data_IF_001272498942
#
_entry.id   IF_001272498942
#
_cell.length_a   1.000
_cell.length_b   1.000
_cell.length_c   1.000
_cell.angle_alpha   90.00
_cell.angle_beta   90.00
_cell.angle_gamma   90.00
#
_symmetry.space_group_name_H-M   'P 1'
#
loop_
_entity.id
_entity.type
_entity.pdbx_description
1 polymer ?
#
# COMPACT_ATOMS: atom_id res chain seq x y z
N UNK A 1 -0.82 17.79 7.14
CA UNK A 1 0.20 16.84 7.24
C UNK A 1 0.24 15.48 7.91
N UNK A 2 -0.96 15.15 8.30
CA UNK A 2 -0.91 13.92 9.07
C UNK A 2 -1.61 12.54 7.99
N UNK A 3 -2.72 13.57 7.22
CA UNK A 3 -3.13 12.58 6.30
C UNK A 3 -2.43 12.55 4.65
N UNK A 4 -1.29 12.76 4.50
CA UNK A 4 0.49 12.43 3.97
C UNK A 4 1.11 11.43 4.46
N UNK A 5 1.41 11.20 5.73
CA UNK A 5 1.77 10.55 6.38
C UNK A 5 1.17 9.13 6.20
N UNK A 6 -0.08 8.76 6.63
CA UNK A 6 -1.04 8.28 6.46
C UNK A 6 -1.33 7.78 4.88
N UNK A 7 -1.18 8.10 4.53
CA UNK A 7 -1.20 7.88 3.19
C UNK A 7 0.03 7.06 2.44
N UNK A 8 1.37 7.86 2.45
CA UNK A 8 2.59 7.52 2.53
C UNK A 8 2.52 5.75 3.19
N UNK A 9 2.20 5.82 4.14
CA UNK A 9 2.04 4.32 4.86
C UNK A 9 1.40 3.34 4.32
N UNK A 10 0.07 3.85 3.86
CA UNK A 10 -0.32 2.80 3.71
C UNK A 10 -0.03 2.48 2.17
N UNK A 11 0.50 3.57 1.20
CA UNK A 11 0.64 3.00 -0.04
C UNK A 11 1.77 2.16 -0.09
N UNK A 12 2.70 2.44 1.00
CA UNK A 12 4.05 1.57 0.72
C UNK A 12 2.96 -0.14 1.16
N UNK A 13 2.13 -0.39 1.37
CA UNK A 13 1.74 -1.69 1.70
C UNK A 13 1.47 -2.85 0.36
N UNK A 14 0.67 -2.01 -0.73
CA UNK A 14 0.34 -2.68 -2.04
C UNK A 14 1.51 -2.66 -3.04
N UNK A 15 2.39 -1.28 -2.40
CA UNK A 15 3.39 -1.57 -3.57
C UNK A 15 4.77 -2.27 -2.95
N UNK A 16 4.62 -3.00 -1.59
CA UNK A 16 5.26 -4.56 -1.35
C UNK A 16 4.96 -6.04 -2.13
N UNK A 17 3.41 -5.63 -2.89
CA UNK A 17 3.28 -6.79 -2.98
C UNK A 17 3.22 -6.50 -4.74
N UNK A 18 3.19 -5.47 -4.97
CA UNK A 18 2.59 -5.50 -6.34
C UNK A 18 4.30 -5.82 -6.98
N UNK A 19 3.85 -6.70 -8.43
CA UNK A 19 4.82 -7.22 -9.26
C UNK A 19 5.41 -6.17 -10.00
N UNK A 20 6.85 -6.26 -10.68
CA UNK A 20 7.73 -4.61 -11.37
C UNK A 20 6.52 -4.12 -12.44
N UNK A 21 6.33 -4.80 -13.14
CA UNK A 21 5.37 -4.67 -14.21
C UNK A 21 3.91 -4.22 -13.97
N UNK A 22 3.29 -4.33 -12.79
CA UNK A 22 2.49 -3.49 -12.41
C UNK A 22 2.05 -2.66 -11.45
N UNK A 23 3.15 -2.05 -11.00
CA UNK A 23 3.38 -1.00 -10.07
C UNK A 23 3.04 0.18 -9.83
N UNK A 24 2.74 0.72 -11.77
CA UNK A 24 2.26 1.53 -11.76
C UNK A 24 0.42 1.32 -11.89
N UNK A 25 -0.31 0.56 -12.32
CA UNK A 25 -1.61 0.22 -12.13
C UNK A 25 -2.14 -0.36 -10.46
N UNK A 26 -0.98 -0.87 -9.92
CA UNK A 26 -1.47 -0.77 -8.56
C UNK A 26 -1.26 0.73 -7.62
N UNK A 27 -0.69 1.26 -7.79
CA UNK A 27 -0.48 2.95 -7.44
C UNK A 27 -1.62 3.53 -7.94
N UNK A 28 -2.07 3.37 -9.48
CA UNK A 28 -3.21 4.15 -10.15
C UNK A 28 -4.46 3.60 -9.11
N UNK A 29 -5.02 2.40 -9.21
CA UNK A 29 -6.12 1.51 -8.53
C UNK A 29 -5.75 1.85 -7.33
N UNK A 30 -4.98 2.09 -6.27
CA UNK A 30 -4.62 2.61 -4.80
C UNK A 30 -5.16 4.07 -4.87
N UNK A 31 -4.76 4.53 -5.15
CA UNK A 31 -5.25 5.92 -5.44
C UNK A 31 -6.52 6.37 -5.81
N UNK A 32 -6.98 5.69 -6.64
CA UNK A 32 -8.53 5.95 -7.09
C UNK A 32 -9.65 5.09 -6.15
N UNK A 33 -8.97 3.99 -4.87
CA UNK A 33 -9.90 3.58 -4.02
C UNK A 33 -9.48 4.17 -2.89
N UNK A 34 -8.21 4.96 -2.67
CA UNK A 34 -8.16 6.23 -1.47
C UNK A 34 -8.99 7.40 -1.57
N UNK A 35 -9.18 7.58 -2.88
CA UNK A 35 -9.94 9.12 -2.99
C UNK A 35 -11.74 8.59 -2.92
N UNK A 36 -11.90 7.63 -3.75
CA UNK A 36 -13.56 7.41 -2.86
C UNK A 36 -13.76 6.96 -1.26
N UNK A 37 -12.56 6.42 -0.87
CA UNK A 37 -12.79 6.33 0.81
C UNK A 37 -12.80 7.57 1.65
N UNK A 38 -12.06 8.78 1.04
CA UNK A 38 -11.52 9.96 1.89
C UNK A 38 -12.71 11.05 1.82
N UNK A 39 -13.58 10.90 0.04
CA UNK A 39 -14.45 11.65 -0.06
C UNK A 39 -15.66 11.38 0.99
N UNK A 40 -16.35 10.29 1.55
CA UNK A 40 -17.21 10.70 2.92
C UNK A 40 -16.59 11.17 3.99
N UNK A 41 -15.35 10.89 4.79
CA UNK A 41 -14.89 11.24 5.88
C UNK A 41 -14.67 13.18 5.74
N UNK A 42 -14.31 13.21 4.32
CA UNK A 42 -14.40 14.65 3.80
C UNK A 42 -14.96 15.58 4.12
N UNK A 43 -16.69 15.31 3.54
CA UNK A 43 -18.10 15.99 4.11
C UNK A 43 -18.37 16.03 5.07
N UNK A 44 -17.84 14.35 5.93
CA UNK A 44 -18.57 14.80 7.62
C UNK A 44 -17.88 15.71 7.83
N UNK A 45 -16.65 15.69 7.91
CA UNK A 45 -15.56 16.36 8.51
C UNK A 45 -15.63 18.12 8.16
N UNK A 46 -16.36 18.53 6.98
CA UNK A 46 -16.99 19.62 6.62
C UNK A 46 -18.40 20.20 7.32
N UNK A 47 -18.94 18.97 7.44
CA UNK A 47 -20.37 19.03 8.11
C UNK A 47 -19.82 19.76 9.92
N UNK A 48 -19.02 18.88 10.06
CA UNK A 48 -19.18 18.97 11.63
C UNK A 48 -18.57 20.10 12.01
N UNK A 49 -17.65 20.40 11.30
CA UNK A 49 -17.17 22.32 11.85
C UNK A 49 -17.85 22.97 10.87
N UNK A 50 -19.28 22.88 10.29
CA UNK A 50 -20.38 24.11 10.24
C UNK A 50 -21.03 23.81 11.49
N UNK A 51 -21.07 22.76 12.15
CA UNK A 51 -22.28 22.24 12.82
C UNK A 51 -21.77 23.26 14.57
N UNK A 52 -20.50 23.50 14.71
CA UNK A 52 -19.80 24.33 16.03
C UNK A 52 -19.80 25.57 16.11
N UNK A 53 -20.13 25.76 16.93
CA UNK A 53 -19.70 27.17 17.38
C UNK A 53 -17.98 27.80 17.14
N UNK A 54 -17.72 29.05 16.82
CA UNK A 54 -16.82 29.59 16.14
C UNK A 54 -15.49 29.34 16.89
N UNK A 55 -15.48 29.22 18.28
CA UNK A 55 -14.34 29.24 18.76
C UNK A 55 -13.61 27.84 19.22
N UNK A 56 -14.37 26.60 18.72
CA UNK A 56 -14.37 25.50 18.61
C UNK A 56 -14.44 25.00 17.73
N UNK A 57 -14.50 25.77 16.55
CA UNK A 57 -14.90 24.89 15.18
C UNK A 57 -13.73 24.36 14.51
N UNK A 58 -12.58 24.76 14.85
CA UNK A 58 -11.23 24.34 14.00
C UNK A 58 -10.56 23.53 15.08
N UNK A 59 -10.84 23.64 16.81
CA UNK A 59 -9.86 22.82 17.85
C UNK A 59 -10.46 21.23 17.73
N UNK A 60 -11.96 21.06 17.83
CA UNK A 60 -12.59 19.82 17.84
C UNK A 60 -12.59 18.84 16.97
N UNK A 61 -12.66 19.05 15.58
CA UNK A 61 -12.84 17.97 14.34
C UNK A 61 -11.06 18.16 14.13
N UNK A 62 -9.76 19.04 14.34
CA UNK A 62 -8.67 18.69 13.84
C UNK A 62 -8.30 17.39 15.36
N UNK A 63 -8.74 17.74 16.58
CA UNK A 63 -8.18 17.08 17.00
C UNK A 63 -8.81 15.12 17.00
N UNK A 64 -10.30 15.45 16.74
CA UNK A 64 -10.93 14.05 16.43
C UNK A 64 -10.67 13.48 14.86
N UNK A 65 -10.08 14.15 14.12
CA UNK A 65 -9.00 13.22 13.23
C UNK A 65 -7.96 12.84 13.47
N UNK A 66 -7.40 13.84 14.30
CA UNK A 66 -5.97 13.29 14.88
C UNK A 66 -6.18 12.05 15.43
N UNK A 67 -6.80 11.88 16.51
CA UNK A 67 -7.00 10.55 17.51
C UNK A 67 -7.45 9.12 16.58
N UNK A 68 -8.59 9.62 15.66
CA UNK A 68 -8.82 8.98 14.67
C UNK A 68 -7.81 8.03 14.05
N UNK A 69 -6.84 8.94 12.76
CA UNK A 69 -5.83 8.61 12.71
C UNK A 69 -4.53 8.22 13.17
N UNK A 70 -4.68 8.25 14.38
CA UNK A 70 -3.72 7.59 15.20
C UNK A 70 -4.37 5.95 15.86
N UNK A 71 -5.35 5.97 16.24
CA UNK A 71 -6.02 4.67 15.51
C UNK A 71 -6.03 3.76 14.50
N UNK A 72 -6.14 4.61 13.72
CA UNK A 72 -5.41 4.10 12.40
C UNK A 72 -4.69 3.38 12.13
N UNK A 73 -3.86 3.85 12.68
CA UNK A 73 -2.28 3.24 12.34
C UNK A 73 -1.99 2.07 13.44
N UNK A 74 -2.28 2.46 14.46
CA UNK A 74 -2.07 1.49 15.45
C UNK A 74 -3.05 0.01 15.10
N UNK A 75 -4.27 -0.10 14.58
CA UNK A 75 -4.86 -1.08 14.23
C UNK A 75 -4.30 -1.60 12.66
N UNK A 76 -3.89 -0.40 11.73
CA UNK A 76 -2.85 -1.03 10.70
C UNK A 76 -1.29 -1.83 10.99
N UNK A 77 -0.79 -1.06 12.11
CA UNK A 77 0.22 -2.01 12.52
C UNK A 77 0.19 -3.34 13.41
N UNK A 78 -1.00 -3.15 13.98
CA UNK A 78 -0.81 -4.56 14.82
C UNK A 78 -1.50 -5.87 13.82
N UNK A 79 -2.48 -5.10 12.96
CA UNK A 79 -2.88 -6.12 12.03
C UNK A 79 -1.52 -6.62 10.99
N UNK A 80 -0.64 -6.01 10.44
CA UNK A 80 0.75 -6.13 9.71
C UNK A 80 1.52 -6.60 10.59
N UNK A 81 1.37 -6.86 11.47
CA UNK A 81 2.53 -7.24 12.62
C UNK A 81 1.95 -9.12 12.35
N UNK A 82 0.68 -8.78 12.67
CA UNK A 82 -0.01 -10.37 12.86
C UNK A 82 -0.45 -11.07 11.84
N UNK A 83 -0.70 -10.66 10.17
CA UNK A 83 -0.82 -10.86 9.01
C UNK A 83 0.59 -11.98 8.74
N UNK A 84 0.00 -12.86 7.98
CA UNK A 84 1.29 -14.20 7.49
C UNK A 84 1.73 -14.72 8.47
N UNK A 85 1.07 -14.91 9.89
CA UNK A 85 1.15 -16.26 10.80
C UNK A 85 2.53 -15.41 11.69
N UNK A 86 2.27 -13.80 11.88
CA UNK A 86 3.47 -13.62 12.69
C UNK A 86 5.06 -13.14 11.78
N UNK A 87 4.93 -13.74 10.43
CA UNK A 87 6.27 -13.04 9.85
C UNK A 87 6.18 -11.54 8.79
N UNK A 88 4.89 -10.99 9.50
CA UNK A 88 5.03 -9.73 8.73
C UNK A 88 4.69 -9.28 7.06
N UNK A 89 5.26 -9.05 6.31
CA UNK A 89 5.36 -8.91 5.18
C UNK A 89 6.08 -9.67 4.60
N UNK A 90 4.97 -9.97 3.29
CA UNK A 90 5.91 -10.96 2.10
C UNK A 90 7.35 -11.20 1.67
N UNK A 91 8.22 -12.26 2.06
CA UNK A 91 9.48 -11.82 1.48
C UNK A 91 9.37 -11.58 -0.14
N UNK A 92 8.22 -12.14 -1.04
CA UNK A 92 8.56 -11.96 -2.40
C UNK A 92 6.69 -11.48 -2.88
N UNK A 93 6.63 -10.34 -3.38
CA UNK A 93 5.31 -10.15 -4.12
C UNK A 93 4.72 -11.23 -4.79
N UNK A 94 3.26 -11.65 -4.25
CA UNK A 94 3.08 -12.73 -4.96
C UNK A 94 1.91 -12.34 -6.38
N UNK A 95 3.39 -13.00 -7.34
CA UNK A 95 3.21 -12.53 -8.81
C UNK A 95 2.16 -13.99 -9.56
N UNK A 96 0.98 -13.06 -10.30
CA UNK A 96 0.28 -13.95 -11.42
C UNK A 96 1.30 -14.88 -12.40
N UNK A 97 1.10 -16.27 -12.29
CA UNK A 97 1.89 -16.34 -13.72
C UNK A 97 1.79 -16.11 -15.13
N UNK A 98 1.03 -15.22 -15.41
CA UNK A 98 1.53 -14.72 -16.55
C UNK A 98 2.41 -13.32 -16.38
N UNK A 99 1.86 -12.42 -15.40
CA UNK A 99 3.28 -11.50 -14.54
C UNK A 99 4.88 -12.45 -14.59
N UNK A 100 4.87 -13.83 -14.19
CA UNK A 100 6.62 -13.83 -14.36
C UNK A 100 6.26 -14.97 -15.70
N UNK A 101 5.91 -14.87 -16.82
CA UNK A 101 5.78 -15.49 -17.41
C UNK A 101 6.88 -14.15 -18.66
N UNK A 102 5.61 -12.85 -18.15
CA UNK A 102 6.21 -11.75 -19.23
C UNK A 102 7.56 -11.14 -18.90
N UNK A 103 8.04 -11.01 -17.59
CA UNK A 103 9.62 -11.11 -16.92
C UNK A 103 10.16 -11.96 -17.56
N UNK A 104 9.48 -13.11 -17.30
CA UNK A 104 10.88 -14.14 -17.67
C UNK A 104 11.08 -14.33 -19.40
N UNK A 105 10.02 -14.22 -20.60
CA UNK A 105 10.19 -13.93 -21.58
C UNK A 105 11.26 -13.63 -22.47
N UNK A 106 12.04 -12.35 -21.99
CA UNK A 106 13.31 -12.08 -23.05
C UNK A 106 14.75 -12.71 -22.35
N UNK A 107 14.63 -13.17 -21.70
CA UNK A 107 16.12 -14.22 -21.20
C UNK A 107 15.10 -15.94 -21.17
N UNK A 108 14.38 -16.01 -21.99
CA UNK A 108 14.00 -17.51 -22.70
C UNK A 108 13.68 -18.36 -21.57
N UNK A 109 13.09 -17.55 -20.55
CA UNK A 109 12.51 -18.68 -19.04
C UNK A 109 11.08 -18.96 -19.14
N UNK A 110 10.42 -19.84 -18.96
CA UNK A 110 9.05 -20.46 -18.74
C UNK A 110 8.89 -19.67 -16.95
N UNK A 111 9.31 -19.87 -16.02
CA UNK A 111 9.37 -19.61 -15.08
C UNK A 111 10.84 -18.85 -14.01
N UNK A 112 10.27 -17.94 -13.20
CA UNK A 112 11.29 -17.49 -12.23
C UNK A 112 12.47 -18.35 -11.56
N UNK A 113 12.02 -19.59 -11.56
CA UNK A 113 12.59 -20.75 -10.61
C UNK A 113 14.32 -21.13 -11.80
N UNK A 114 13.51 -21.01 -13.32
CA UNK A 114 14.27 -21.63 -14.18
C UNK A 114 15.40 -20.22 -14.48
N UNK A 115 14.67 -18.83 -14.76
CA UNK A 115 15.04 -17.58 -14.88
C UNK A 115 16.49 -17.83 -13.83
N UNK A 116 16.08 -18.09 -12.17
CA UNK A 116 17.06 -18.19 -11.34
C UNK A 116 18.35 -19.06 -11.61
N UNK A 117 17.99 -20.24 -12.27
CA UNK A 117 19.03 -21.39 -12.70
C UNK A 117 20.04 -20.63 -13.68
N UNK A 118 19.24 -19.76 -14.76
CA UNK A 118 20.06 -19.42 -15.99
C UNK A 118 21.22 -18.78 -15.62
N UNK A 119 20.39 -17.60 -14.81
CA UNK A 119 21.12 -16.38 -14.24
C UNK A 119 22.06 -16.54 -13.13
N UNK A 120 22.22 -17.84 -12.31
CA UNK A 120 22.83 -18.09 -10.91
C UNK A 120 22.52 -17.21 -10.00
N UNK A 121 21.55 -16.36 -9.78
CA UNK A 121 20.95 -15.24 -9.19
C UNK A 121 19.91 -15.45 -8.20
N UNK A 122 19.58 -15.39 -7.12
CA UNK A 122 18.64 -16.17 -6.01
C UNK A 122 17.56 -14.89 -6.59
N UNK A 123 16.28 -15.65 -6.42
CA UNK A 123 14.84 -15.20 -7.00
C UNK A 123 14.82 -13.27 -6.18
N UNK A 124 15.07 -13.27 -4.88
CA UNK A 124 15.59 -11.78 -4.07
C UNK A 124 16.13 -10.81 -5.64
N UNK A 125 17.47 -11.27 -5.45
CA UNK A 125 18.10 -10.41 -6.44
C UNK A 125 18.02 -10.20 -7.97
N UNK A 126 17.14 -11.12 -8.24
CA UNK A 126 16.15 -10.93 -9.56
C UNK A 126 15.01 -9.60 -9.65
N UNK A 127 14.59 -10.01 -9.09
CA UNK A 127 13.38 -8.85 -8.35
C UNK A 127 13.78 -8.12 -8.28
N UNK A 128 14.56 -7.71 -7.79
CA UNK A 128 15.38 -6.19 -7.37
C UNK A 128 16.31 -6.10 -8.34
N UNK A 129 17.03 -6.45 -9.20
CA UNK A 129 17.43 -5.76 -10.58
C UNK A 129 16.37 -5.12 -11.66
N UNK A 130 15.11 -6.26 -11.43
CA UNK A 130 14.24 -6.34 -12.35
C UNK A 130 12.95 -4.82 -11.82
N UNK A 131 13.18 -4.72 -10.80
CA UNK A 131 12.51 -3.64 -9.97
C UNK A 131 13.33 -2.13 -10.38
#
# INVERSE_FOLDING_TARGET
MFMVMSMLFSARYPVQYASPNRLGSYIGVFNMFFLVYQLPPYFAFIEFMMSLPEDDCFFLPYVSCSICAVVGILVYSVRSSFAHGGRGFPLYPRMLPEDELDMCSPYGAVNMDELSEITGLDKKALLKRMS
#
